data_IF_253516670389
#
_entry.id   IF_253516670389
#
_cell.length_a   1.000
_cell.length_b   1.000
_cell.length_c   1.000
_cell.angle_alpha   90.00
_cell.angle_beta   90.00
_cell.angle_gamma   90.00
#
_symmetry.space_group_name_H-M   'P 1'
#
loop_
_entity.id
_entity.type
_entity.pdbx_description
1 polymer ?
#
# COMPACT_ATOMS: atom_id res chain seq x y z
N UNK A 1 12.10 -37.50 5.78
CA UNK A 1 11.47 -36.49 4.73
C UNK A 1 10.53 -36.17 5.07
N UNK A 2 9.32 -36.65 5.31
CA UNK A 2 8.02 -35.75 5.44
C UNK A 2 7.56 -35.25 6.60
N UNK A 3 8.68 -35.95 7.65
CA UNK A 3 8.26 -34.95 9.15
C UNK A 3 9.26 -33.13 9.21
N UNK A 4 10.54 -33.22 8.27
CA UNK A 4 11.37 -32.09 7.96
C UNK A 4 10.03 -31.03 6.99
N UNK A 5 9.71 -31.56 5.82
CA UNK A 5 8.73 -30.63 5.12
C UNK A 5 7.85 -29.95 5.85
N UNK A 6 6.96 -30.97 6.45
CA UNK A 6 5.64 -30.16 7.49
C UNK A 6 6.14 -29.20 8.22
N UNK A 7 7.62 -28.72 9.01
CA UNK A 7 8.20 -27.63 9.59
C UNK A 7 8.54 -26.43 8.79
N UNK A 8 9.50 -26.73 7.65
CA UNK A 8 9.98 -26.01 7.13
C UNK A 8 8.96 -25.15 5.74
N UNK A 9 7.88 -26.24 5.26
CA UNK A 9 6.68 -25.29 4.69
C UNK A 9 6.53 -24.00 5.06
N UNK A 10 5.27 -24.02 7.08
CA UNK A 10 4.48 -23.07 7.41
C UNK A 10 5.84 -21.77 7.16
N UNK A 11 7.21 -22.25 7.82
CA UNK A 11 8.09 -21.35 7.72
C UNK A 11 7.94 -20.37 6.78
N UNK A 12 8.58 -21.22 5.86
CA UNK A 12 8.73 -20.43 3.91
C UNK A 12 7.14 -19.63 3.52
N UNK A 13 5.77 -20.42 4.19
CA UNK A 13 4.87 -18.91 4.02
C UNK A 13 4.97 -17.98 4.96
N UNK A 14 5.29 -17.80 5.97
CA UNK A 14 5.56 -16.63 6.87
C UNK A 14 6.16 -16.02 6.33
N UNK A 15 7.61 -16.00 5.67
CA UNK A 15 8.57 -15.35 5.21
C UNK A 15 8.08 -14.79 3.75
N UNK A 16 6.93 -15.46 2.51
CA UNK A 16 6.92 -14.53 1.51
C UNK A 16 5.80 -13.96 2.00
N UNK A 17 4.70 -14.18 3.15
CA UNK A 17 4.09 -13.27 3.22
C UNK A 17 4.25 -11.30 4.05
N UNK A 18 5.50 -12.05 4.72
CA UNK A 18 6.35 -10.85 5.33
C UNK A 18 7.26 -10.27 3.95
N UNK A 19 7.62 -10.99 3.49
CA UNK A 19 8.77 -10.27 1.90
C UNK A 19 7.36 -9.52 0.94
N UNK A 20 6.44 -9.87 1.26
CA UNK A 20 5.34 -9.25 0.47
C UNK A 20 4.59 -8.08 0.81
N UNK A 21 4.51 -8.24 1.92
CA UNK A 21 4.01 -6.95 2.89
C UNK A 21 4.72 -5.81 3.09
N UNK A 22 6.03 -6.23 3.42
CA UNK A 22 7.30 -5.00 2.94
C UNK A 22 7.39 -4.76 1.50
N UNK A 23 7.42 -5.27 0.29
CA UNK A 23 7.51 -4.75 -0.69
C UNK A 23 6.12 -4.06 -0.97
N UNK A 24 4.84 -3.91 -0.65
CA UNK A 24 4.24 -3.80 -0.73
C UNK A 24 3.81 -1.91 0.05
N UNK A 25 4.64 -2.23 1.10
CA UNK A 25 5.00 -1.14 1.82
C UNK A 25 5.82 -0.37 1.35
N UNK A 26 7.01 -0.18 0.43
CA UNK A 26 7.65 0.36 -0.24
C UNK A 26 7.53 0.84 -1.44
N UNK A 27 6.18 0.03 -2.29
CA UNK A 27 5.79 0.48 -3.51
C UNK A 27 4.76 1.82 -3.28
N UNK A 28 4.32 1.61 -1.94
CA UNK A 28 3.42 2.33 -1.83
C UNK A 28 3.96 3.86 -0.77
N UNK A 29 5.32 3.86 -0.33
CA UNK A 29 5.97 4.43 0.24
C UNK A 29 6.84 5.45 -0.85
N UNK A 30 6.71 4.83 -2.37
CA UNK A 30 7.30 5.88 -3.58
C UNK A 30 6.87 6.71 -4.08
N UNK A 31 5.44 6.98 -3.56
CA UNK A 31 4.60 7.86 -4.11
C UNK A 31 4.58 9.26 -3.35
N UNK A 32 4.52 9.21 -1.79
CA UNK A 32 4.74 10.29 -0.85
C UNK A 32 5.36 11.05 -1.17
N UNK A 33 6.56 11.66 -2.39
CA UNK A 33 7.51 12.40 -2.72
C UNK A 33 6.37 12.89 -4.01
N UNK A 34 5.44 12.27 -4.27
CA UNK A 34 4.91 12.96 -5.90
C UNK A 34 4.03 13.30 -5.16
N UNK A 35 3.37 13.25 -4.04
CA UNK A 35 2.00 13.70 -3.40
C UNK A 35 2.53 14.60 -2.97
N UNK A 36 3.50 14.92 -2.20
CA UNK A 36 4.21 16.38 -1.42
C UNK A 36 4.44 17.39 -2.31
N UNK A 37 4.89 16.86 -3.52
CA UNK A 37 4.97 17.80 -4.74
C UNK A 37 4.06 18.85 -5.24
N UNK A 38 2.77 17.39 -5.58
CA UNK A 38 1.47 18.11 -6.16
C UNK A 38 1.03 18.88 -4.99
N UNK A 39 1.14 18.96 -3.86
CA UNK A 39 0.35 19.64 -2.71
C UNK A 39 0.99 20.90 -2.56
N UNK A 40 2.32 21.19 -2.73
CA UNK A 40 3.23 22.30 -2.78
C UNK A 40 2.54 22.64 -4.29
N UNK A 41 2.06 22.41 -4.90
CA UNK A 41 1.95 23.23 -6.33
C UNK A 41 0.35 23.42 -6.09
N UNK A 42 -0.45 23.08 -5.29
CA UNK A 42 -1.87 23.66 -5.07
C UNK A 42 -2.69 22.24 -5.88
N UNK A 43 -2.01 21.48 -6.51
CA UNK A 43 -2.53 20.12 -6.99
C UNK A 43 -3.32 19.36 -6.20
N UNK A 44 -4.48 18.09 -6.33
CA UNK A 44 -4.82 17.30 -5.91
C UNK A 44 -3.98 15.76 -6.36
N UNK A 45 -3.18 15.18 -5.50
CA UNK A 45 -2.34 13.79 -5.64
C UNK A 45 -3.68 12.82 -5.37
N UNK A 46 -3.36 11.88 -6.96
CA UNK A 46 -4.50 11.15 -6.73
C UNK A 46 -3.82 9.61 -7.65
N UNK A 47 -4.44 8.64 -7.39
CA UNK A 47 -4.27 7.38 -8.23
C UNK A 47 -4.94 7.43 -9.86
N UNK A 48 -5.93 7.85 -10.00
CA UNK A 48 -6.82 8.04 -11.07
C UNK A 48 -7.00 9.50 -11.48
N UNK A 49 -6.72 10.29 -12.73
CA UNK A 49 -6.53 11.67 -12.73
C UNK A 49 -7.92 11.60 -13.88
N UNK A 50 -8.86 12.48 -13.68
CA UNK A 50 -9.75 12.56 -14.37
C UNK A 50 -9.19 13.41 -15.64
N UNK A 51 -10.17 13.21 -16.63
CA UNK A 51 -9.46 13.56 -18.50
C UNK A 51 -9.13 14.96 -18.53
N UNK A 52 -9.09 15.60 -17.84
CA UNK A 52 -9.01 17.59 -17.92
C UNK A 52 -7.87 17.67 -17.05
N UNK A 53 -7.17 16.71 -15.75
CA UNK A 53 -6.14 16.58 -15.26
C UNK A 53 -5.63 17.73 -14.88
N UNK A 54 -6.33 19.25 -14.61
CA UNK A 54 -5.45 20.12 -14.91
C UNK A 54 -5.07 20.64 -13.40
N UNK A 55 -5.89 20.40 -12.11
CA UNK A 55 -5.83 20.06 -11.04
C UNK A 55 -5.42 18.91 -10.70
N UNK A 56 -5.05 18.00 -10.95
CA UNK A 56 -4.50 16.86 -10.32
C UNK A 56 -3.08 16.46 -10.78
N UNK A 57 -2.28 15.27 -10.19
CA UNK A 57 -1.36 14.89 -10.56
C UNK A 57 -1.55 13.14 -9.80
N UNK A 58 -1.25 12.41 -11.60
CA UNK A 58 -0.94 10.66 -10.84
C UNK A 58 0.18 10.88 -10.11
N UNK A 59 -0.36 9.86 -9.37
CA UNK A 59 0.70 9.30 -8.45
C UNK A 59 1.43 8.29 -8.97
N UNK A 60 1.31 7.41 -10.37
CA UNK A 60 1.53 6.72 -11.58
C UNK A 60 1.37 5.15 -10.28
N UNK A 61 1.00 4.75 -9.27
CA UNK A 61 0.30 3.68 -8.69
C UNK A 61 -0.88 2.79 -9.65
N UNK A 62 -0.98 3.07 -10.59
CA UNK A 62 -2.23 2.27 -11.54
C UNK A 62 -2.63 3.15 -12.49
N UNK A 63 -3.39 2.62 -13.30
CA UNK A 63 -3.98 2.95 -14.68
C UNK A 63 -5.51 2.20 -14.69
N UNK A 64 -6.30 3.30 -14.91
CA UNK A 64 -7.79 3.21 -14.92
C UNK A 64 -8.43 1.89 -14.01
N UNK A 65 -8.25 2.46 -12.87
CA UNK A 65 -8.33 1.62 -11.72
C UNK A 65 -7.73 0.53 -11.27
N UNK A 66 -6.88 0.29 -12.22
CA UNK A 66 -5.83 -1.11 -11.64
C UNK A 66 -4.71 -0.52 -11.41
N UNK A 67 -4.37 -1.62 -10.36
CA UNK A 67 -3.07 -1.34 -9.53
C UNK A 67 -1.96 -1.51 -10.53
N UNK A 68 -0.84 -0.63 -10.56
CA UNK A 68 0.11 -1.34 -11.45
C UNK A 68 1.15 -2.50 -10.90
N UNK A 69 1.23 -2.66 -8.79
CA UNK A 69 1.77 -3.91 -9.00
C UNK A 69 0.78 -5.02 -8.56
N UNK A 70 1.43 -6.21 -9.00
CA UNK A 70 1.30 -7.65 -9.12
C UNK A 70 0.38 -8.46 -7.55
N UNK A 71 0.53 -7.45 -6.60
CA UNK A 71 0.25 -8.11 -5.36
C UNK A 71 -1.16 -7.05 -4.77
N UNK A 72 -1.42 -6.04 -5.65
CA UNK A 72 -2.27 -5.26 -4.81
C UNK A 72 -3.78 -5.62 -5.55
N UNK A 73 -4.81 -5.31 -4.95
CA UNK A 73 -6.44 -6.14 -5.62
C UNK A 73 -6.96 -4.05 -6.14
N UNK A 74 -6.65 -3.72 -5.03
CA UNK A 74 -7.07 -2.26 -5.30
C UNK A 74 -5.86 -1.24 -4.61
N UNK A 75 -5.62 0.37 -5.14
CA UNK A 75 -5.12 1.11 -4.74
C UNK A 75 -5.93 2.33 -5.06
N UNK A 76 -5.59 3.51 -4.05
CA UNK A 76 -6.62 4.47 -3.85
C UNK A 76 -5.82 5.92 -3.18
N UNK A 77 -6.35 6.86 -3.38
CA UNK A 77 -5.51 7.63 -2.55
C UNK A 77 -7.20 9.07 -1.87
N UNK A 78 -7.04 9.52 -0.67
CA UNK A 78 -8.25 9.76 -0.27
C UNK A 78 -7.77 11.56 0.02
N UNK A 79 -6.85 12.24 -0.77
CA UNK A 79 -6.13 13.43 -1.08
C UNK A 79 -7.58 14.33 -1.29
N UNK A 80 -7.81 15.61 -0.94
CA UNK A 80 -8.55 16.20 -1.53
C UNK A 80 -8.50 17.73 -1.72
N UNK A 81 -8.80 18.56 -2.85
CA UNK A 81 -9.04 19.73 -3.17
C UNK A 81 -8.81 20.85 -2.12
N UNK A 82 -7.62 21.39 -2.13
CA UNK A 82 -7.41 22.62 -0.62
C UNK A 82 -7.47 21.67 0.68
N UNK A 83 -7.03 20.35 0.74
CA UNK A 83 -6.78 19.79 2.07
C UNK A 83 -5.17 19.26 1.91
N UNK A 84 -4.81 19.83 2.63
CA UNK A 84 -2.88 18.97 2.81
C UNK A 84 -2.97 17.33 3.62
N UNK A 85 -3.96 17.20 4.40
CA UNK A 85 -4.37 15.81 4.86
C UNK A 85 -4.83 14.47 3.67
N UNK A 86 -4.51 13.31 4.13
CA UNK A 86 -5.13 12.16 3.06
C UNK A 86 -3.55 11.11 3.52
N UNK A 87 -4.18 10.06 2.46
CA UNK A 87 -3.71 8.98 2.21
C UNK A 87 -3.49 8.07 1.24
N UNK A 88 -2.79 7.47 0.72
CA UNK A 88 -2.12 6.59 -0.18
C UNK A 88 -2.46 4.96 0.62
N UNK A 89 -3.57 4.29 -0.23
CA UNK A 89 -3.57 3.37 0.06
C UNK A 89 -3.68 1.92 -0.96
N UNK A 90 -3.01 0.70 -0.27
CA UNK A 90 -3.38 -0.35 -1.35
C UNK A 90 -4.16 -1.47 -0.42
N UNK A 91 -4.86 -2.05 -1.30
CA UNK A 91 -5.58 -3.52 -0.80
C UNK A 91 -4.45 -4.83 -1.50
N UNK A 92 -3.77 -5.53 -0.32
CA UNK A 92 -3.57 -7.17 -0.69
C UNK A 92 -4.12 -7.82 -1.56
N UNK A 93 -3.63 -8.34 -2.50
CA UNK A 93 -4.58 -9.32 -3.27
C UNK A 93 -3.42 -10.04 -4.77
N UNK A 94 -4.71 -10.18 -5.67
CA UNK A 94 -3.55 -10.16 -6.97
C UNK A 94 -2.84 -11.90 -6.95
N UNK A 95 -1.68 -11.44 -7.33
CA UNK A 95 -0.64 -12.97 -6.85
C UNK A 95 0.07 -12.95 -5.60
N UNK A 96 -0.48 -12.18 -4.67
CA UNK A 96 0.25 -11.84 -3.52
C UNK A 96 -0.26 -14.15 -2.71
N UNK A 97 0.44 -13.73 -1.56
CA UNK A 97 0.22 -15.30 -0.76
C UNK A 97 -1.20 -14.81 -0.49
N UNK A 98 -2.25 -16.30 -0.29
CA UNK A 98 -3.76 -15.99 0.25
C UNK A 98 -3.85 -15.59 1.58
N UNK A 99 -2.65 -16.24 2.34
CA UNK A 99 -2.70 -16.14 3.79
C UNK A 99 -3.00 -14.81 4.25
N UNK A 100 -2.13 -13.26 2.80
CA UNK A 100 -2.82 -11.92 3.72
C UNK A 100 -3.66 -11.22 2.51
N UNK A 101 -3.99 -11.95 2.06
CA UNK A 101 -5.31 -11.25 0.90
C UNK A 101 -6.35 -10.56 1.73
N UNK A 102 -6.55 -9.78 0.97
CA UNK A 102 -7.43 -8.02 2.04
C UNK A 102 -6.49 -7.21 3.15
N UNK A 103 -5.27 -7.43 3.30
CA UNK A 103 -4.66 -6.70 3.98
C UNK A 103 -4.70 -5.22 3.44
N UNK A 104 -4.67 -4.47 4.17
CA UNK A 104 -4.86 -2.79 3.40
C UNK A 104 -3.64 -1.87 4.26
N UNK A 105 -2.58 -1.66 3.62
CA UNK A 105 -0.89 -0.37 3.51
C UNK A 105 -1.55 0.39 3.16
N UNK A 106 -1.85 1.47 4.30
CA UNK A 106 -1.64 2.90 4.20
C UNK A 106 -0.75 3.67 4.01
N UNK A 107 -0.17 4.45 3.50
CA UNK A 107 0.77 5.77 3.75
C UNK A 107 -0.41 6.73 3.99
N UNK A 108 -0.52 7.19 5.01
CA UNK A 108 -1.37 8.59 6.04
C UNK A 108 -0.38 9.76 6.13
N UNK A 109 -0.85 11.05 5.55
CA UNK A 109 -0.26 12.15 5.89
C UNK A 109 -0.92 13.04 6.86
N UNK A 110 -0.52 13.86 7.57
CA UNK A 110 -1.52 14.52 8.60
C UNK A 110 -1.39 15.86 7.23
N UNK A 111 -1.84 17.27 8.43
CA UNK A 111 -2.24 18.09 7.99
C UNK A 111 -0.54 19.07 7.93
N UNK A 112 0.15 18.73 8.70
CA UNK A 112 1.63 19.16 8.98
C UNK A 112 2.53 18.56 7.83
N UNK A 113 2.19 17.65 7.33
CA UNK A 113 3.12 16.66 6.34
C UNK A 113 4.14 15.87 6.81
N UNK A 114 3.24 15.25 8.05
CA UNK A 114 4.05 13.87 8.60
C UNK A 114 3.66 12.65 7.88
N UNK A 115 4.12 11.47 7.88
CA UNK A 115 3.85 10.44 7.22
C UNK A 115 3.87 9.51 8.08
N UNK A 116 2.88 8.88 8.24
CA UNK A 116 2.79 7.44 8.96
C UNK A 116 2.27 6.37 7.88
N UNK A 117 2.87 4.83 8.32
CA UNK A 117 2.29 3.64 7.93
C UNK A 117 1.71 2.68 8.77
N UNK A 118 0.69 2.71 8.17
CA UNK A 118 -0.64 1.89 9.05
C UNK A 118 -0.86 0.28 8.14
N UNK A 119 -0.65 -0.59 8.69
CA UNK A 119 -0.72 -1.80 8.00
C UNK A 119 -2.54 -2.65 8.72
N UNK A 120 -3.88 -2.48 8.06
CA UNK A 120 -4.84 -2.97 8.63
C UNK A 120 -4.30 -4.46 7.97
N UNK A 121 -4.08 -5.49 9.04
CA UNK A 121 -4.50 -7.01 8.50
C UNK A 121 -5.44 -7.45 8.32
N UNK A 122 -5.66 -8.64 7.71
CA UNK A 122 -6.76 -9.17 6.87
C UNK A 122 -5.84 -10.73 6.38
N UNK A 123 -6.77 -11.79 5.49
CA UNK A 123 -6.75 -12.94 5.48
C UNK A 123 -6.53 -13.99 6.34
N UNK A 124 -6.78 -15.08 6.26
CA UNK A 124 -7.11 -16.00 7.24
C UNK A 124 -5.56 -16.59 7.59
N UNK A 125 -4.76 -16.27 6.79
CA UNK A 125 -3.07 -16.69 7.59
C UNK A 125 -2.61 -15.64 8.14
N UNK A 126 -3.44 -14.38 8.38
CA UNK A 126 -2.86 -13.01 8.83
C UNK A 126 -1.95 -13.34 10.54
N UNK A 127 -0.84 -12.51 10.48
CA UNK A 127 0.09 -12.73 11.34
C UNK A 127 0.59 -11.26 11.75
N UNK A 128 0.69 -10.61 13.23
CA UNK A 128 1.00 -9.35 13.16
C UNK A 128 2.57 -9.27 13.12
N UNK A 129 3.42 -10.24 13.20
CA UNK A 129 4.89 -10.40 12.80
C UNK A 129 5.11 -9.92 11.02
N UNK A 130 4.20 -9.90 10.49
CA UNK A 130 4.53 -9.43 8.63
C UNK A 130 4.28 -8.13 8.70
N UNK A 131 3.91 -7.31 10.07
CA UNK A 131 4.05 -5.86 9.76
C UNK A 131 5.68 -5.52 9.43
N UNK A 132 5.76 -4.62 8.48
CA UNK A 132 6.84 -4.34 8.66
C UNK A 132 7.44 -3.46 9.96
N UNK A 133 9.07 -3.44 10.07
CA UNK A 133 9.39 -1.90 11.03
C UNK A 133 9.42 -0.72 10.29
N UNK A 134 8.25 0.15 11.60
CA UNK A 134 8.12 1.53 10.69
C UNK A 134 6.76 1.60 10.33
N UNK A 135 5.77 0.46 10.39
CA UNK A 135 3.96 0.55 10.35
C UNK A 135 3.50 0.48 11.63
N UNK A 136 2.58 0.76 11.66
CA UNK A 136 2.07 0.26 13.04
C UNK A 136 0.79 -0.52 12.39
N UNK A 137 -0.50 -1.16 13.32
CA UNK A 137 -1.76 -1.50 12.84
C UNK A 137 -2.86 -0.44 12.63
#
# INVERSE_FOLDING_TARGET
>A
IGILAAIALPAYQDYISKSQTTRVVGELAAAKTGADAALFEGKTPVVNPSADGITEVDLGLGETATPRSNLLSTVSSTFTKGKSDGAISGTIGGNANNDIHGTVISQERDATGVWSCKVTGSGTGWKDKFIPTGCTK
#
